data_IF_362086208374
#
_entry.id   IF_362086208374
#
_cell.length_a   1.000
_cell.length_b   1.000
_cell.length_c   1.000
_cell.angle_alpha   90.00
_cell.angle_beta   90.00
_cell.angle_gamma   90.00
#
_symmetry.space_group_name_H-M   'P 1'
#
loop_
_entity.id
_entity.type
_entity.pdbx_description
1 polymer ?
#
# COMPACT_ATOMS: atom_id res chain seq x y z
N UNK A 1 -35.56 29.91 30.74
CA UNK A 1 -34.22 30.57 28.88
C UNK A 1 -32.73 30.06 29.44
N UNK A 2 -32.06 29.89 30.52
CA UNK A 2 -30.48 29.92 30.28
C UNK A 2 -30.69 28.34 30.25
N UNK A 3 -31.33 27.35 31.08
CA UNK A 3 -30.86 26.26 30.85
C UNK A 3 -31.64 25.73 29.12
N UNK A 4 -32.35 25.94 28.22
CA UNK A 4 -32.61 26.14 27.35
C UNK A 4 -31.30 26.16 26.20
N UNK A 5 -30.70 27.11 26.75
CA UNK A 5 -29.34 27.98 26.09
C UNK A 5 -28.45 26.80 26.33
N UNK A 6 -28.26 26.37 27.25
CA UNK A 6 -27.07 25.53 27.86
C UNK A 6 -27.24 24.09 27.06
N UNK A 7 -28.44 24.04 26.87
CA UNK A 7 -28.80 22.50 26.14
C UNK A 7 -28.30 22.85 24.50
N UNK A 8 -28.72 23.82 23.60
CA UNK A 8 -28.46 24.55 22.73
C UNK A 8 -26.71 24.61 22.30
N UNK A 9 -26.31 25.33 23.52
CA UNK A 9 -24.60 25.39 23.13
C UNK A 9 -24.27 23.75 23.45
N UNK A 10 -24.32 23.38 24.17
CA UNK A 10 -23.93 21.65 24.17
C UNK A 10 -24.02 20.99 23.00
N UNK A 11 -25.29 21.03 22.61
CA UNK A 11 -25.59 20.04 20.79
C UNK A 11 -24.82 21.15 20.11
N UNK A 12 -24.71 22.10 19.48
CA UNK A 12 -23.00 23.24 19.08
C UNK A 12 -22.20 22.56 18.81
N UNK A 13 -21.54 22.35 20.06
CA UNK A 13 -20.20 21.76 20.50
C UNK A 13 -19.87 20.63 19.71
N UNK A 14 -20.79 19.61 20.08
CA UNK A 14 -20.88 18.55 19.73
C UNK A 14 -21.21 18.49 18.29
N UNK A 15 -21.74 19.03 17.40
CA UNK A 15 -22.13 19.30 16.00
C UNK A 15 -20.68 19.72 15.35
N UNK A 16 -20.37 20.09 15.66
CA UNK A 16 -18.74 20.99 15.57
C UNK A 16 -17.70 19.59 15.51
N UNK A 17 -17.63 19.20 16.67
CA UNK A 17 -16.79 18.02 16.58
C UNK A 17 -16.66 16.33 15.46
N UNK A 18 -18.40 16.43 14.96
CA UNK A 18 -17.95 15.38 13.91
C UNK A 18 -17.37 15.96 12.61
N UNK A 19 -17.75 17.94 12.65
CA UNK A 19 -17.48 18.09 11.21
C UNK A 19 -16.05 17.81 10.29
N UNK A 20 -16.08 16.73 9.47
CA UNK A 20 -14.85 16.58 8.91
C UNK A 20 -13.69 15.47 9.46
N UNK A 21 -13.74 14.34 9.25
CA UNK A 21 -13.19 13.34 8.99
C UNK A 21 -13.36 13.09 7.65
N UNK A 22 -12.34 13.50 6.90
CA UNK A 22 -12.24 13.31 4.90
C UNK A 22 -11.14 12.20 5.12
N UNK A 23 -11.74 10.62 5.06
CA UNK A 23 -11.14 9.59 4.61
C UNK A 23 -10.95 9.82 3.04
N UNK A 24 -10.15 9.70 2.46
CA UNK A 24 -9.25 9.91 1.04
C UNK A 24 -9.20 8.45 1.36
N UNK A 25 -9.40 7.82 -0.01
CA UNK A 25 -9.97 6.54 -0.50
C UNK A 25 -8.83 6.88 -1.86
N UNK A 26 -8.15 5.21 -1.86
CA UNK A 26 -7.34 4.76 -2.54
C UNK A 26 -8.10 4.70 -4.26
N UNK A 27 -7.60 6.25 -4.81
CA UNK A 27 -8.03 6.49 -5.85
C UNK A 27 -6.81 5.86 -7.27
N UNK A 28 -5.96 4.56 -7.03
CA UNK A 28 -4.93 4.46 -8.27
C UNK A 28 -6.08 4.34 -9.48
N UNK A 29 -5.66 6.00 -10.02
CA UNK A 29 -6.73 5.83 -11.35
C UNK A 29 -6.14 5.30 -12.59
N UNK A 30 -5.05 4.75 -12.77
CA UNK A 30 -4.22 3.84 -13.81
C UNK A 30 -3.30 2.93 -13.16
N UNK A 31 -3.94 1.75 -13.69
CA UNK A 31 -3.26 0.40 -13.82
C UNK A 31 -2.72 0.16 -15.51
N UNK A 32 -1.94 -0.33 -15.57
CA UNK A 32 -0.27 -0.77 -14.79
C UNK A 32 -0.16 0.53 -14.22
N UNK A 33 0.52 0.22 -13.26
CA UNK A 33 1.53 1.64 -12.78
C UNK A 33 2.87 1.11 -12.22
N UNK A 34 3.89 1.83 -12.93
CA UNK A 34 5.09 1.45 -12.55
C UNK A 34 5.97 2.66 -12.15
N UNK A 35 6.92 2.13 -11.08
CA UNK A 35 8.00 3.07 -10.84
C UNK A 35 9.36 2.32 -10.27
N UNK A 36 10.57 3.15 -10.54
CA UNK A 36 11.78 2.52 -10.65
C UNK A 36 12.96 3.45 -9.95
N UNK A 37 14.17 2.83 -9.14
CA UNK A 37 15.00 3.77 -8.60
C UNK A 37 16.35 2.98 -9.66
N UNK A 38 17.40 3.34 -9.30
CA UNK A 38 18.35 2.73 -9.81
C UNK A 38 18.90 0.79 -9.32
N UNK A 39 18.14 0.77 -8.03
CA UNK A 39 18.39 -0.74 -7.99
C UNK A 39 16.94 -1.50 -8.45
N UNK A 40 15.56 -0.80 -8.30
CA UNK A 40 14.73 -1.40 -8.32
C UNK A 40 13.86 -1.24 -9.74
N UNK A 41 13.01 -2.03 -10.11
CA UNK A 41 11.44 -1.72 -10.68
C UNK A 41 10.65 -2.05 -10.58
N UNK A 42 9.21 -1.30 -9.67
CA UNK A 42 8.40 -2.20 -9.02
C UNK A 42 6.94 -1.40 -9.61
N UNK A 43 5.77 -2.39 -10.41
CA UNK A 43 4.82 -2.26 -10.67
C UNK A 43 3.57 -2.90 -10.34
N UNK A 44 2.70 -2.12 -10.16
CA UNK A 44 1.11 -2.50 -9.49
C UNK A 44 0.38 -2.98 -10.76
N UNK A 45 -0.17 -3.66 -10.94
CA UNK A 45 -1.29 -4.50 -12.04
C UNK A 45 -2.25 -4.80 -11.32
N UNK A 46 -3.31 -5.06 -12.40
CA UNK A 46 -4.81 -5.39 -11.62
C UNK A 46 -4.71 -7.18 -11.28
N UNK A 47 -5.31 -7.47 -10.06
CA UNK A 47 -5.11 -8.74 -10.03
C UNK A 47 -4.95 -9.79 -11.13
N UNK A 48 -4.10 -10.69 -11.42
CA UNK A 48 -4.23 -11.99 -12.03
C UNK A 48 -5.47 -12.98 -12.05
N UNK A 49 -6.46 -13.19 -13.11
CA UNK A 49 -7.61 -13.43 -12.95
C UNK A 49 -7.76 -14.62 -13.39
N UNK A 50 -6.76 -15.21 -13.99
CA UNK A 50 -6.26 -16.62 -14.15
C UNK A 50 -6.45 -17.97 -12.93
N UNK A 51 -7.19 -18.40 -12.61
CA UNK A 51 -7.93 -19.16 -11.98
C UNK A 51 -9.29 -19.78 -11.82
N UNK A 52 -9.77 -20.55 -10.84
CA UNK A 52 -11.25 -20.60 -10.08
C UNK A 52 -11.63 -20.19 -9.02
N UNK A 53 -10.04 -19.66 -8.41
CA UNK A 53 -9.97 -18.98 -6.81
C UNK A 53 -10.35 -17.46 -7.35
N UNK A 54 -11.36 -17.27 -8.59
CA UNK A 54 -11.74 -15.70 -8.08
C UNK A 54 -12.35 -15.63 -6.50
N UNK A 55 -11.29 -15.04 -6.21
CA UNK A 55 -12.31 -14.24 -4.86
C UNK A 55 -12.93 -12.50 -4.89
N UNK A 56 -14.02 -13.82 -5.28
CA UNK A 56 -15.25 -12.59 -5.57
C UNK A 56 -15.26 -12.19 -3.95
N UNK A 57 -14.78 -11.27 -4.01
CA UNK A 57 -14.91 -10.34 -2.41
C UNK A 57 -15.93 -8.65 -3.01
N UNK A 58 -16.96 -8.76 -2.52
CA UNK A 58 -17.95 -8.06 -2.62
C UNK A 58 -17.49 -7.23 -2.88
N UNK A 59 -17.68 -6.31 -4.31
CA UNK A 59 -17.91 -5.44 -4.75
C UNK A 59 -17.42 -4.21 -3.56
N UNK A 60 -16.51 -2.94 -4.07
CA UNK A 60 -16.53 -1.97 -3.28
C UNK A 60 -15.84 -1.84 -1.78
N UNK A 61 -15.85 -3.50 -1.09
CA UNK A 61 -15.09 -3.08 0.10
C UNK A 61 -13.63 -3.38 -0.02
N UNK A 62 -12.78 -4.70 -0.85
CA UNK A 62 -11.36 -4.62 -1.10
C UNK A 62 -10.95 -4.07 -2.66
N UNK A 63 -9.85 -3.74 -2.54
CA UNK A 63 -9.44 -3.85 -4.30
C UNK A 63 -8.58 -5.03 -4.21
N UNK A 64 -7.78 -5.73 -4.93
CA UNK A 64 -6.70 -6.58 -5.04
C UNK A 64 -5.96 -5.90 -6.74
N UNK A 65 -4.52 -6.07 -6.02
CA UNK A 65 -3.09 -5.50 -6.72
C UNK A 65 -2.50 -7.20 -7.06
N UNK A 66 -1.97 -7.43 -8.30
CA UNK A 66 -0.48 -7.78 -8.55
C UNK A 66 0.37 -6.58 -8.23
N UNK A 67 1.65 -7.03 -7.68
CA UNK A 67 3.09 -6.71 -7.74
C UNK A 67 4.11 -7.59 -8.46
N UNK A 68 4.64 -7.10 -9.26
CA UNK A 68 5.91 -6.98 -9.86
C UNK A 68 7.38 -6.47 -9.59
N UNK A 69 8.19 -6.77 -8.94
CA UNK A 69 9.50 -6.43 -8.49
C UNK A 69 10.44 -7.21 -9.23
N UNK A 70 11.46 -5.67 -9.86
CA UNK A 70 12.49 -6.44 -10.65
C UNK A 70 13.45 -5.68 -10.36
N UNK A 71 14.96 -6.81 -10.01
CA UNK A 71 16.35 -5.91 -9.64
C UNK A 71 16.28 -5.57 -11.36
N UNK A 72 16.76 -4.06 -11.20
CA UNK A 72 17.37 -3.68 -12.42
C UNK A 72 18.84 -2.67 -12.30
N UNK A 73 19.18 -2.97 -11.16
CA UNK A 73 20.54 -2.76 -10.53
C UNK A 73 21.91 -3.74 -11.03
N UNK A 74 22.43 -3.71 -9.49
CA UNK A 74 23.80 -4.48 -9.56
C UNK A 74 22.82 -5.64 -8.83
N UNK A 75 24.05 -6.87 -8.38
CA UNK A 75 24.05 -8.24 -7.76
C UNK A 75 23.67 -7.54 -6.34
N UNK A 76 22.90 -8.13 -5.36
CA UNK A 76 22.70 -7.81 -3.71
C UNK A 76 22.02 -9.03 -3.32
N UNK A 77 22.61 -9.41 -2.02
CA UNK A 77 22.04 -10.14 -1.17
C UNK A 77 20.71 -9.76 -0.30
N UNK A 78 20.22 -11.10 0.78
CA UNK A 78 18.94 -10.53 1.59
C UNK A 78 18.12 -9.97 1.11
N UNK A 79 17.35 -10.24 -0.26
CA UNK A 79 16.37 -8.75 -0.70
C UNK A 79 14.72 -9.43 0.08
N UNK A 80 14.37 -8.82 0.71
CA UNK A 80 13.00 -8.99 1.44
C UNK A 80 12.44 -7.49 0.62
N UNK A 81 11.06 -8.15 0.54
CA UNK A 81 9.47 -7.08 0.10
C UNK A 81 8.68 -7.02 0.86
N UNK A 82 8.07 -5.76 1.19
CA UNK A 82 7.04 -5.97 1.89
C UNK A 82 6.29 -4.69 1.63
N UNK A 83 4.71 -5.20 2.04
CA UNK A 83 3.52 -3.98 1.27
C UNK A 83 3.35 -3.68 2.68
N UNK A 84 3.16 -2.26 2.39
CA UNK A 84 2.06 -1.79 3.63
C UNK A 84 0.68 -1.04 2.86
N UNK A 85 -0.03 -0.83 3.28
CA UNK A 85 -1.46 0.56 3.06
C UNK A 85 -1.35 1.40 4.01
N UNK A 86 -1.43 2.53 3.71
CA UNK A 86 -2.11 4.05 4.26
C UNK A 86 -2.80 3.97 4.74
N UNK A 87 -3.85 4.15 6.05
CA UNK A 87 -5.00 4.26 6.39
C UNK A 87 -5.75 6.45 6.86
N UNK A 88 -6.41 6.97 6.14
CA UNK A 88 -6.69 8.25 6.64
C UNK A 88 -5.19 9.41 6.10
N UNK A 89 -5.54 10.12 7.29
CA UNK A 89 -4.45 11.10 7.30
C UNK A 89 -3.26 11.60 8.12
N UNK A 90 -3.40 9.94 9.62
CA UNK A 90 -2.72 10.10 10.52
C UNK A 90 -1.63 9.28 9.96
N UNK A 91 -0.76 9.02 9.11
CA UNK A 91 0.30 8.09 8.00
C UNK A 91 0.68 6.51 8.83
N UNK A 92 -0.26 6.29 9.39
CA UNK A 92 -0.26 4.88 9.99
C UNK A 92 -0.23 3.80 8.91
N UNK A 93 0.66 3.11 8.80
CA UNK A 93 1.17 2.01 8.20
C UNK A 93 0.74 0.17 8.47
N UNK A 94 -0.15 -0.16 7.66
CA UNK A 94 -0.15 -1.50 8.06
C UNK A 94 0.22 -2.21 7.05
N UNK A 95 0.72 -3.46 7.60
CA UNK A 95 1.65 -4.39 6.95
C UNK A 95 0.59 -5.14 6.22
N UNK A 96 0.36 -5.39 4.68
CA UNK A 96 -0.75 -5.85 3.50
C UNK A 96 -0.14 -7.51 4.09
N UNK A 97 1.03 -7.71 4.01
CA UNK A 97 2.03 -8.82 4.28
C UNK A 97 3.06 -9.04 4.96
N UNK A 98 3.56 -9.93 6.02
CA UNK A 98 5.20 -10.37 6.28
C UNK A 98 6.41 -10.29 5.63
N UNK A 99 7.25 -9.77 5.94
CA UNK A 99 8.67 -9.56 4.80
C UNK A 99 8.89 -10.57 4.24
N UNK A 100 9.31 -10.81 2.52
CA UNK A 100 9.22 -12.15 1.65
C UNK A 100 10.65 -11.78 1.74
N UNK A 101 11.42 -12.97 2.06
CA UNK A 101 12.67 -12.81 1.31
C UNK A 101 12.85 -13.62 0.00
N UNK A 102 13.58 -12.85 -0.92
CA UNK A 102 13.83 -13.21 -2.29
C UNK A 102 14.52 -12.79 -2.58
N UNK A 103 15.47 -14.60 -2.57
CA UNK A 103 16.67 -14.71 -3.25
C UNK A 103 17.44 -14.74 -4.73
N UNK A 104 15.93 -15.41 -5.38
CA UNK A 104 15.80 -14.92 -6.90
C UNK A 104 16.02 -13.51 -7.03
N UNK A 105 15.72 -12.46 -6.18
CA UNK A 105 15.74 -10.90 -6.55
C UNK A 105 16.77 -10.61 -6.42
N UNK A 106 17.84 -11.26 -5.50
CA UNK A 106 19.56 -10.98 -5.61
C UNK A 106 19.80 -10.41 -6.66
N UNK A 107 19.94 -10.93 -7.73
CA UNK A 107 20.38 -11.18 -9.23
C UNK A 107 20.01 -10.26 -10.10
N UNK A 108 20.47 -9.21 -11.20
CA UNK A 108 20.20 -8.42 -11.91
C UNK A 108 19.61 -8.82 -12.91
N UNK A 109 18.09 -8.52 -13.12
CA UNK A 109 17.27 -8.87 -14.55
C UNK A 109 16.65 -9.67 -13.74
N UNK A 110 16.43 -10.53 -11.95
CA UNK A 110 15.74 -11.28 -12.21
C UNK A 110 14.09 -10.30 -11.54
N UNK A 111 13.17 -11.25 -11.29
CA UNK A 111 12.11 -10.68 -11.02
C UNK A 111 10.80 -11.56 -10.20
N UNK A 112 10.49 -10.85 -8.84
CA UNK A 112 9.22 -11.46 -8.22
C UNK A 112 7.97 -11.16 -8.55
N UNK A 113 6.97 -12.00 -8.27
CA UNK A 113 5.55 -11.54 -8.62
C UNK A 113 4.59 -11.96 -7.55
N UNK A 114 3.79 -11.49 -6.94
CA UNK A 114 2.72 -11.38 -6.42
C UNK A 114 1.68 -11.23 -6.79
N UNK A 115 0.70 -12.46 -7.12
CA UNK A 115 -0.32 -12.28 -7.86
C UNK A 115 -1.34 -11.38 -6.96
N UNK A 116 -2.01 -11.51 -6.14
CA UNK A 116 -3.12 -11.19 -5.53
C UNK A 116 -3.03 -10.90 -4.28
N UNK A 117 -3.13 -9.72 -3.62
CA UNK A 117 -3.14 -9.15 -2.14
C UNK A 117 -4.30 -8.06 -2.24
N UNK A 118 -4.93 -8.21 -1.31
CA UNK A 118 -6.63 -7.01 -0.37
C UNK A 118 -5.91 -5.74 -0.25
N UNK A 119 -6.63 -5.00 -0.76
CA UNK A 119 -6.24 -3.72 0.13
C UNK A 119 -7.68 -2.87 0.06
N UNK A 120 -8.12 -2.18 1.31
CA UNK A 120 -9.36 -1.42 1.69
C UNK A 120 -9.34 -0.56 0.69
N UNK A 121 -10.90 -0.52 -0.14
CA UNK A 121 -11.18 0.55 -0.78
C UNK A 121 -10.88 1.88 0.20
N UNK A 122 -10.99 2.57 0.98
CA UNK A 122 -10.62 3.22 2.31
C UNK A 122 -9.36 3.66 2.50
N UNK A 123 -8.02 2.72 1.83
CA UNK A 123 -7.03 3.06 2.32
C UNK A 123 -6.05 4.26 1.39
N UNK A 124 -5.31 4.83 2.12
CA UNK A 124 -5.03 6.59 1.39
C UNK A 124 -3.93 6.08 0.56
N UNK A 125 -3.14 5.35 0.29
CA UNK A 125 -1.68 4.57 -0.35
C UNK A 125 -1.45 3.21 -0.07
N UNK A 126 -0.56 3.40 -1.54
CA UNK A 126 0.29 1.70 -0.81
C UNK A 126 1.51 1.74 -0.80
N UNK A 127 2.19 1.57 -0.36
CA UNK A 127 3.74 1.47 0.11
C UNK A 127 4.10 0.15 0.00
N UNK A 128 5.40 -0.14 -1.05
CA UNK A 128 6.35 -0.93 -1.39
C UNK A 128 7.81 -0.71 -0.60
N UNK A 129 7.49 -1.71 0.50
CA UNK A 129 9.14 -1.54 0.80
C UNK A 129 9.79 -2.84 0.51
N UNK A 130 11.30 -2.28 0.14
CA UNK A 130 12.46 -3.15 -0.47
C UNK A 130 13.43 -2.96 0.58
N UNK A 131 13.72 -4.25 1.24
CA UNK A 131 15.47 -4.02 1.80
C UNK A 131 16.36 -4.79 1.42
N UNK A 132 17.58 -4.62 1.07
CA UNK A 132 18.78 -5.94 0.50
C UNK A 132 20.07 -4.99 1.45
N UNK A 133 20.83 -6.13 0.97
CA UNK A 133 22.57 -5.97 1.66
C UNK A 133 23.40 -5.93 0.60
N UNK A 134 24.39 -5.14 0.88
CA UNK A 134 25.72 -5.28 -0.38
C UNK A 134 26.56 -4.92 0.82
N UNK A 135 27.93 -4.37 -0.07
CA UNK A 135 29.61 -4.01 0.58
C UNK A 135 29.23 -2.95 1.11
N UNK A 136 28.05 -1.78 0.76
CA UNK A 136 27.81 -0.79 1.47
C UNK A 136 27.32 -1.14 2.96
N UNK A 137 26.19 -1.92 3.18
CA UNK A 137 25.59 -2.44 4.27
C UNK A 137 24.09 -2.68 4.05
N UNK A 138 23.08 -2.23 4.84
CA UNK A 138 21.89 -2.71 4.65
C UNK A 138 21.05 -0.90 3.90
N UNK A 139 20.42 -1.66 3.27
CA UNK A 139 19.27 -0.30 2.56
C UNK A 139 18.06 -0.63 2.49
N UNK A 140 17.48 0.23 2.01
CA UNK A 140 16.03 0.54 2.42
C UNK A 140 15.48 1.17 1.49
N UNK A 141 14.04 1.17 0.44
CA UNK A 141 13.49 2.28 -0.55
C UNK A 141 12.21 1.79 -0.52
N UNK A 142 11.78 2.72 -0.60
CA UNK A 142 9.83 2.73 -0.81
C UNK A 142 9.48 3.54 -2.17
N UNK A 143 8.68 2.60 -1.82
CA UNK A 143 7.61 2.90 -3.74
C UNK A 143 6.16 3.08 -3.37
N UNK A 144 5.75 4.97 -2.76
CA UNK A 144 4.34 4.92 -2.78
C UNK A 144 3.67 5.08 -3.74
N UNK A 145 2.69 4.66 -3.98
CA UNK A 145 1.38 4.78 -5.08
C UNK A 145 -0.07 5.06 -4.06
N UNK A 146 -0.49 6.38 -4.76
CA UNK A 146 -1.38 7.06 -4.89
C UNK A 146 -2.72 7.05 -5.56
#
# INVERSE_FOLDING_TARGET
MKRLLYTVSTFCFVWLAFATIHVSALSIEKLPMKKSSEQWSVELTKASMTGDNQLKWKNNVYHTYGLTVENIGKDVERVQVQAFRHEGKNKAKYSLFSPIERSNLSKSGQRFRYANFAVPGKAAGLDIMINWTDEQGNHQEHFEFK
#
